data_IF_730280552542
#
_entry.id   IF_730280552542
#
_cell.length_a   1.000
_cell.length_b   1.000
_cell.length_c   1.000
_cell.angle_alpha   90.00
_cell.angle_beta   90.00
_cell.angle_gamma   90.00
#
_symmetry.space_group_name_H-M   'P 1'
#
loop_
_entity.id
_entity.type
_entity.pdbx_description
1 polymer ?
#
# COMPACT_ATOMS: atom_id res chain seq x y z
N UNK A 1 -24.08 -13.56 -2.96
CA UNK A 1 -23.66 -13.95 -3.67
C UNK A 1 -23.63 -15.40 -4.13
N UNK A 2 -24.19 -15.61 -4.45
CA UNK A 2 -24.59 -17.25 -5.11
C UNK A 2 -23.10 -17.68 -5.68
N UNK A 3 -22.69 -19.05 -5.54
CA UNK A 3 -21.92 -19.82 -5.21
C UNK A 3 -21.25 -19.77 -7.04
N UNK A 4 -22.35 -19.63 -7.63
CA UNK A 4 -22.20 -19.90 -9.43
C UNK A 4 -21.16 -18.39 -9.83
N UNK A 5 -21.53 -17.47 -9.05
CA UNK A 5 -21.45 -16.51 -9.27
C UNK A 5 -19.47 -15.77 -8.91
N UNK A 6 -19.44 -16.46 -8.06
CA UNK A 6 -17.87 -16.16 -7.58
C UNK A 6 -17.41 -17.16 -8.18
N UNK A 7 -17.63 -18.21 -8.97
CA UNK A 7 -16.25 -18.62 -10.01
C UNK A 7 -16.59 -18.33 -11.32
N UNK A 8 -17.57 -17.68 -11.60
CA UNK A 8 -17.46 -16.97 -12.72
C UNK A 8 -16.71 -15.41 -12.73
N UNK A 9 -16.67 -14.97 -11.49
CA UNK A 9 -15.65 -13.61 -11.20
C UNK A 9 -14.12 -13.71 -11.05
N UNK A 10 -14.04 -15.17 -10.23
CA UNK A 10 -12.45 -15.63 -10.16
C UNK A 10 -11.98 -16.06 -11.27
N UNK A 11 -12.68 -16.60 -12.82
CA UNK A 11 -12.57 -16.82 -14.00
C UNK A 11 -11.82 -15.97 -14.36
N UNK A 12 -12.91 -14.53 -14.66
CA UNK A 12 -13.36 -14.02 -15.06
C UNK A 12 -11.74 -12.94 -15.27
N UNK A 13 -11.56 -13.02 -13.52
CA UNK A 13 -10.45 -12.00 -13.04
C UNK A 13 -9.41 -12.69 -13.60
N UNK A 14 -8.93 -14.15 -13.46
CA UNK A 14 -7.87 -14.62 -13.61
C UNK A 14 -7.47 -14.68 -15.48
N UNK A 15 -9.01 -14.50 -16.52
CA UNK A 15 -8.39 -14.60 -17.54
C UNK A 15 -8.09 -12.69 -18.09
N UNK A 16 -8.80 -11.53 -17.78
CA UNK A 16 -8.10 -10.59 -17.45
C UNK A 16 -6.65 -10.12 -17.18
N UNK A 17 -6.02 -11.15 -15.74
CA UNK A 17 -4.70 -11.01 -15.77
C UNK A 17 -3.47 -11.62 -16.84
N UNK A 18 -4.37 -12.93 -17.43
CA UNK A 18 -3.46 -13.40 -18.69
C UNK A 18 -3.55 -12.61 -19.44
N UNK A 19 -4.61 -11.87 -19.93
CA UNK A 19 -4.70 -11.24 -21.14
C UNK A 19 -3.52 -10.11 -21.17
N UNK A 20 -3.84 -9.34 -19.90
CA UNK A 20 -2.66 -8.06 -19.89
C UNK A 20 -1.80 -8.62 -19.04
N UNK A 21 -1.22 -9.81 -19.22
CA UNK A 21 0.48 -10.04 -18.76
C UNK A 21 1.06 -10.57 -20.51
N UNK A 22 0.21 -10.84 -20.90
CA UNK A 22 0.75 -10.92 -22.22
C UNK A 22 0.38 -10.25 -23.18
N UNK A 23 -0.73 -9.42 -23.80
CA UNK A 23 -0.94 -8.54 -24.34
C UNK A 23 -1.11 -7.09 -23.98
N UNK A 24 -0.66 -6.90 -22.83
CA UNK A 24 0.04 -5.44 -22.50
C UNK A 24 -1.11 -4.92 -22.09
N UNK A 25 -1.05 -3.93 -22.35
CA UNK A 25 -1.65 -2.30 -22.17
C UNK A 25 -3.41 -2.48 -22.94
N UNK A 26 -3.05 -2.70 -24.16
CA UNK A 26 -4.35 -2.98 -25.22
C UNK A 26 -5.57 -3.95 -24.72
N UNK A 27 -5.07 -5.27 -23.63
CA UNK A 27 -5.70 -6.04 -23.71
C UNK A 27 -6.66 -5.61 -21.89
N UNK A 28 -6.30 -4.12 -21.45
CA UNK A 28 -6.76 -4.10 -19.98
C UNK A 28 -8.33 -3.75 -20.42
N UNK A 29 -9.19 -4.61 -19.22
CA UNK A 29 -10.38 -4.17 -19.52
C UNK A 29 -10.69 -2.50 -18.83
N UNK A 30 -11.99 -2.19 -19.04
CA UNK A 30 -12.21 -0.88 -19.80
C UNK A 30 -12.00 -0.10 -18.04
N UNK A 31 -11.65 0.94 -17.63
CA UNK A 31 -11.65 1.20 -16.50
C UNK A 31 -13.62 1.36 -15.94
N UNK A 32 -13.43 0.91 -14.31
CA UNK A 32 -14.51 0.63 -14.27
C UNK A 32 -15.08 2.34 -13.23
N UNK A 33 -16.56 2.53 -12.87
CA UNK A 33 -16.91 3.90 -12.79
C UNK A 33 -16.60 3.88 -10.63
N UNK A 34 -16.21 2.88 -10.83
CA UNK A 34 -15.84 3.08 -8.85
C UNK A 34 -14.42 3.68 -9.09
N UNK A 35 -13.77 3.12 -9.89
CA UNK A 35 -12.40 3.65 -10.07
C UNK A 35 -12.61 5.24 -10.80
N UNK A 36 -12.92 5.20 -11.51
CA UNK A 36 -12.67 6.69 -12.16
C UNK A 36 -13.51 7.39 -10.93
N UNK A 37 -14.66 7.40 -10.44
CA UNK A 37 -14.78 8.45 -8.85
C UNK A 37 -13.79 8.26 -8.39
N UNK A 38 -13.04 7.36 -7.87
CA UNK A 38 -12.19 7.51 -6.95
C UNK A 38 -11.02 8.42 -7.25
N UNK A 39 -10.52 8.11 -8.48
CA UNK A 39 -9.64 9.17 -9.37
C UNK A 39 -9.84 10.41 -8.99
N UNK A 40 -11.03 11.16 -9.85
CA UNK A 40 -11.76 12.40 -9.57
C UNK A 40 -11.85 13.16 -7.90
N UNK A 41 -12.19 11.72 -6.68
CA UNK A 41 -11.97 12.42 -5.77
C UNK A 41 -10.03 12.88 -5.27
N UNK A 42 -9.78 11.93 -5.69
CA UNK A 42 -8.65 12.08 -4.73
C UNK A 42 -8.04 12.93 -5.63
N UNK A 43 -8.15 13.45 -6.67
CA UNK A 43 -7.36 14.65 -7.71
C UNK A 43 -7.57 16.09 -7.14
N UNK A 44 -9.16 15.64 -6.41
CA UNK A 44 -9.71 17.02 -5.71
C UNK A 44 -9.15 17.32 -4.13
N UNK A 45 -8.58 16.09 -3.57
CA UNK A 45 -7.71 16.58 -2.32
C UNK A 45 -6.25 17.45 -2.04
N UNK A 46 -6.20 18.12 -1.63
CA UNK A 46 -5.17 18.68 -1.42
C UNK A 46 -4.19 19.03 -0.34
N UNK A 47 -3.27 19.14 0.39
CA UNK A 47 -2.04 18.74 1.32
C UNK A 47 -3.00 19.65 2.86
N UNK A 48 -3.56 20.81 2.48
CA UNK A 48 -3.99 21.78 3.20
C UNK A 48 -5.86 20.51 3.96
N UNK A 49 -6.39 19.88 3.39
CA UNK A 49 -7.14 18.79 3.69
C UNK A 49 -6.24 17.80 5.08
N UNK A 50 -5.75 17.60 3.76
CA UNK A 50 -5.03 16.32 4.54
C UNK A 50 -4.49 16.43 5.98
N UNK A 51 -3.36 17.67 6.62
CA UNK A 51 -2.96 18.09 7.12
C UNK A 51 -4.15 18.86 8.10
N UNK A 52 -4.97 19.08 8.24
CA UNK A 52 -6.38 19.79 8.93
C UNK A 52 -7.06 18.48 9.20
N UNK A 53 -7.36 17.14 8.85
CA UNK A 53 -7.78 15.59 9.30
C UNK A 53 -6.45 15.41 10.02
N UNK A 54 -5.59 15.72 9.91
CA UNK A 54 -4.20 14.82 10.58
C UNK A 54 -3.93 15.30 11.88
N UNK A 55 -3.56 16.58 11.93
CA UNK A 55 -2.84 17.80 12.59
C UNK A 55 -3.51 18.59 13.42
N UNK A 56 -3.41 19.46 15.02
CA UNK A 56 -3.86 20.17 15.42
C UNK A 56 -2.29 21.19 15.53
N UNK A 57 -2.74 22.64 15.55
CA UNK A 57 -1.31 23.95 15.65
C UNK A 57 -1.15 23.96 14.33
N UNK A 58 -0.25 24.99 14.31
CA UNK A 58 0.70 25.36 13.69
C UNK A 58 1.82 26.03 13.10
N UNK A 59 2.35 26.25 12.08
CA UNK A 59 3.64 26.22 12.24
C UNK A 59 4.40 25.67 12.49
N UNK A 60 5.92 25.46 13.46
CA UNK A 60 6.38 25.15 14.38
C UNK A 60 5.75 24.15 15.45
N UNK A 61 4.37 25.04 15.84
CA UNK A 61 3.33 23.97 17.14
C UNK A 61 2.95 22.78 16.54
N UNK A 62 2.56 22.38 15.22
CA UNK A 62 2.00 21.63 14.52
C UNK A 62 2.19 20.43 15.29
N UNK A 63 1.35 19.46 15.48
CA UNK A 63 1.53 18.23 15.95
C UNK A 63 0.16 17.74 15.49
N UNK A 64 0.39 15.94 15.45
CA UNK A 64 -0.55 15.13 15.33
C UNK A 64 -1.30 15.18 16.38
N UNK A 65 -2.73 15.32 15.61
CA UNK A 65 -3.94 15.18 16.36
C UNK A 65 -4.31 13.46 16.87
N UNK A 66 -3.82 13.65 18.30
CA UNK A 66 -4.04 11.81 19.30
C UNK A 66 -5.43 11.81 19.24
N UNK A 67 -5.72 10.62 19.03
CA UNK A 67 -6.98 9.76 19.20
C UNK A 67 -6.81 7.86 18.49
N UNK A 68 -7.53 7.80 17.86
CA UNK A 68 -8.16 6.66 17.57
C UNK A 68 -6.97 6.37 16.29
N UNK A 69 -6.65 7.45 15.41
CA UNK A 69 -5.56 6.77 13.95
C UNK A 69 -4.20 7.22 14.99
N UNK A 70 -3.90 8.13 15.84
CA UNK A 70 -2.42 8.42 16.45
C UNK A 70 -2.16 8.68 17.72
N UNK A 71 -1.17 7.44 18.59
CA UNK A 71 -1.33 7.32 19.58
C UNK A 71 0.73 7.86 19.77
N UNK A 72 0.65 8.22 21.40
CA UNK A 72 1.55 8.24 21.50
C UNK A 72 3.08 7.27 21.50
N UNK A 73 4.18 7.16 20.89
CA UNK A 73 5.35 6.48 20.78
C UNK A 73 5.80 6.15 22.37
N UNK A 74 6.23 5.00 22.32
CA UNK A 74 6.80 5.00 23.67
C UNK A 74 8.52 5.31 23.76
N UNK A 75 9.11 6.15 24.46
CA UNK A 75 10.44 6.95 24.13
C UNK A 75 11.52 6.72 23.31
N UNK A 76 11.55 5.21 23.84
CA UNK A 76 12.63 4.40 23.17
C UNK A 76 12.69 4.77 21.34
N UNK A 77 11.20 4.35 21.45
CA UNK A 77 10.87 4.16 19.37
C UNK A 77 10.84 5.89 19.43
N UNK A 78 10.20 6.30 19.99
CA UNK A 78 10.28 8.00 19.75
C UNK A 78 11.76 8.25 19.38
N UNK A 79 12.81 8.46 20.03
CA UNK A 79 14.13 8.14 19.67
C UNK A 79 14.62 7.78 18.75
N UNK A 80 14.21 6.63 18.37
CA UNK A 80 14.72 5.99 17.01
C UNK A 80 13.83 6.55 15.46
N UNK A 81 12.88 6.39 15.76
CA UNK A 81 12.13 7.47 14.72
C UNK A 81 12.73 8.52 14.23
N UNK A 82 13.23 9.49 15.69
CA UNK A 82 13.80 11.02 15.05
C UNK A 82 15.62 10.13 14.24
N UNK A 83 16.19 9.55 15.15
CA UNK A 83 17.20 8.87 14.55
C UNK A 83 17.61 8.69 12.84
N UNK A 84 16.49 7.92 12.96
CA UNK A 84 15.40 7.21 11.09
C UNK A 84 15.73 8.27 10.32
N UNK A 85 14.86 9.34 10.59
CA UNK A 85 14.14 10.42 9.69
C UNK A 85 16.22 11.00 9.90
N UNK A 86 16.94 11.87 11.18
CA UNK A 86 17.94 12.60 10.80
C UNK A 86 19.29 11.63 9.63
N UNK A 87 18.79 11.08 9.93
CA UNK A 87 19.78 9.67 9.04
C UNK A 87 19.54 10.15 7.25
N UNK A 88 18.08 9.75 7.52
CA UNK A 88 17.01 10.11 5.75
C UNK A 88 17.44 11.62 5.43
N UNK A 89 17.29 12.55 6.14
CA UNK A 89 17.16 13.72 5.73
C UNK A 89 18.95 13.97 5.66
N UNK A 90 20.04 13.72 6.00
CA UNK A 90 21.48 14.03 5.42
C UNK A 90 22.18 13.63 4.01
N UNK A 91 20.97 12.02 3.86
CA UNK A 91 20.98 11.41 2.52
C UNK A 91 20.29 12.43 1.74
N UNK A 92 19.27 12.74 1.71
CA UNK A 92 18.08 12.81 0.97
C UNK A 92 18.53 14.49 0.13
N UNK A 93 18.93 15.35 1.71
CA UNK A 93 19.13 16.45 0.96
C UNK A 93 20.45 16.78 0.33
N UNK A 94 21.30 15.86 0.18
CA UNK A 94 22.82 15.91 -0.71
C UNK A 94 22.14 15.23 -2.06
N UNK A 95 21.13 14.68 -2.15
CA UNK A 95 20.87 13.75 -3.57
C UNK A 95 19.58 15.20 -4.21
N UNK A 96 18.70 15.19 -3.17
CA UNK A 96 17.72 16.84 -3.91
C UNK A 96 17.78 17.53 -3.53
N UNK A 97 17.19 18.84 -4.14
CA UNK A 97 16.84 19.90 -3.69
C UNK A 97 15.75 19.96 -2.81
N UNK A 98 16.00 20.92 -1.09
CA UNK A 98 15.11 20.70 -0.18
C UNK A 98 15.14 21.37 0.54
N UNK A 99 14.40 22.66 0.45
CA UNK A 99 14.17 23.71 1.34
C UNK A 99 14.73 23.43 3.02
N UNK A 100 15.87 24.74 3.06
CA UNK A 100 16.18 24.23 4.41
C UNK A 100 15.41 23.76 5.43
N UNK A 101 15.97 23.57 6.57
CA UNK A 101 14.63 22.48 7.76
C UNK A 101 13.26 21.75 7.27
N UNK A 102 13.54 21.60 5.71
CA UNK A 102 12.33 21.29 5.57
C UNK A 102 11.99 19.43 6.67
N UNK A 103 12.72 18.72 6.39
CA UNK A 103 12.71 17.78 7.19
C UNK A 103 13.11 17.91 8.74
N UNK A 104 12.94 19.15 9.18
CA UNK A 104 12.84 18.91 10.13
C UNK A 104 11.93 18.21 11.24
N UNK A 105 12.26 17.66 12.48
CA UNK A 105 11.01 16.73 12.66
C UNK A 105 10.07 17.29 14.04
N UNK A 106 8.80 17.72 13.79
CA UNK A 106 8.02 18.15 14.30
C UNK A 106 7.03 17.53 15.12
N UNK A 107 6.85 16.54 14.68
CA UNK A 107 6.44 15.47 15.81
C UNK A 107 6.17 14.13 15.50
N UNK A 108 6.19 12.96 16.10
CA UNK A 108 6.39 11.49 15.69
C UNK A 108 5.27 11.20 16.57
N UNK A 109 4.33 10.32 15.78
CA UNK A 109 2.94 9.30 16.51
C UNK A 109 3.25 8.10 16.40
N UNK A 110 2.75 6.88 16.83
CA UNK A 110 2.45 5.71 16.51
C UNK A 110 1.06 5.59 15.71
N UNK A 111 1.48 5.29 14.87
CA UNK A 111 0.13 5.31 13.18
C UNK A 111 -0.77 3.74 13.30
N UNK A 112 -2.20 3.95 13.64
CA UNK A 112 -3.19 2.85 13.72
C UNK A 112 -3.65 2.75 12.49
N UNK A 113 -3.34 2.12 11.58
CA UNK A 113 -4.07 2.09 10.33
C UNK A 113 -3.77 0.48 9.91
N UNK A 114 -5.09 0.19 9.79
CA UNK A 114 -5.40 -1.04 8.90
C UNK A 114 -5.46 -2.18 9.43
N UNK A 115 -6.11 -3.59 8.96
CA UNK A 115 -6.11 -5.08 10.00
C UNK A 115 -5.19 -5.41 9.63
N UNK A 116 -4.57 -5.31 7.93
CA UNK A 116 -3.46 -5.73 7.28
C UNK A 116 -2.27 -5.50 7.95
N UNK A 117 -2.08 -4.64 9.15
CA UNK A 117 -1.04 -3.85 10.11
C UNK A 117 -0.84 -4.52 11.16
N UNK A 118 -1.90 -4.98 11.34
CA UNK A 118 -2.11 -5.49 13.20
C UNK A 118 -0.48 -6.28 13.19
N UNK A 119 0.19 -5.76 14.54
CA UNK A 119 1.24 -6.83 15.17
C UNK A 119 2.37 -5.85 14.01
N UNK A 120 2.80 -5.36 13.26
CA UNK A 120 3.55 -4.62 12.91
C UNK A 120 3.93 -3.15 13.08
N UNK A 121 4.88 -2.19 13.52
CA UNK A 121 5.15 -1.15 13.71
C UNK A 121 4.97 -0.36 12.64
N UNK A 122 4.02 0.64 12.89
CA UNK A 122 4.17 1.77 11.87
C UNK A 122 4.31 3.40 12.68
N UNK A 123 5.28 4.27 12.21
CA UNK A 123 5.21 5.58 13.07
C UNK A 123 5.05 6.62 11.58
N UNK A 124 4.33 7.58 11.93
CA UNK A 124 3.94 8.34 11.50
C UNK A 124 4.87 9.64 11.56
N UNK A 125 6.04 10.62 10.71
CA UNK A 125 6.48 11.57 10.83
C UNK A 125 5.84 13.06 10.46
N UNK A 126 5.62 13.88 11.05
CA UNK A 126 5.34 15.41 10.71
C UNK A 126 6.64 16.09 10.48
N UNK A 127 6.70 16.65 9.49
CA UNK A 127 8.29 17.78 9.47
C UNK A 127 7.85 19.09 8.71
N UNK A 128 8.58 19.87 9.05
CA UNK A 128 8.34 21.41 8.32
C UNK A 128 8.18 21.15 7.45
N UNK A 129 8.15 20.67 6.27
CA UNK A 129 8.31 20.72 4.58
C UNK A 129 7.96 22.49 4.12
N UNK A 130 7.60 22.94 3.34
CA UNK A 130 7.81 24.36 2.67
C UNK A 130 7.34 25.25 3.87
N UNK A 131 7.18 25.18 4.68
CA UNK A 131 6.67 25.89 5.45
C UNK A 131 5.38 26.55 5.19
N UNK A 132 4.86 27.38 6.44
CA UNK A 132 3.35 28.22 6.01
C UNK A 132 1.97 26.87 6.74
N UNK A 133 1.25 27.26 6.36
CA UNK A 133 -0.27 26.59 6.92
C UNK A 133 -0.26 25.32 5.84
N UNK A 134 0.07 24.77 5.12
CA UNK A 134 -0.07 23.96 3.91
C UNK A 134 1.10 23.40 3.70
N UNK A 135 2.68 23.94 4.01
CA UNK A 135 3.47 23.10 3.97
C UNK A 135 3.98 22.12 4.61
N UNK A 136 3.60 21.62 5.59
CA UNK A 136 4.36 20.37 6.15
C UNK A 136 4.08 19.27 5.71
N UNK A 137 5.06 18.28 5.55
CA UNK A 137 5.22 16.88 5.00
C UNK A 137 5.25 16.24 6.20
N UNK A 138 3.99 14.70 5.35
CA UNK A 138 3.90 13.55 6.30
C UNK A 138 4.49 12.40 5.68
N UNK A 139 5.29 11.79 6.50
CA UNK A 139 5.83 10.61 5.91
C UNK A 139 5.32 9.74 7.07
N UNK A 140 5.72 8.35 6.54
CA UNK A 140 5.45 7.00 7.28
C UNK A 140 6.78 5.87 7.49
N UNK A 141 6.74 5.49 8.62
CA UNK A 141 7.77 4.57 8.37
C UNK A 141 7.11 3.35 8.71
N UNK A 142 6.82 2.24 7.80
CA UNK A 142 6.07 1.22 8.27
C UNK A 142 7.37 -0.20 8.37
N UNK A 143 7.41 -1.14 9.38
CA UNK A 143 7.94 -1.87 9.34
C UNK A 143 7.34 -3.18 8.27
N UNK A 144 8.48 -3.62 7.48
CA UNK A 144 9.02 -4.92 6.49
C UNK A 144 8.87 -5.97 7.14
N UNK A 145 8.31 -6.79 7.09
CA UNK A 145 8.26 -8.38 7.79
C UNK A 145 9.00 -9.12 6.65
N UNK A 146 9.75 -10.15 7.16
CA UNK A 146 10.12 -11.14 6.32
C UNK A 146 8.50 -11.89 5.84
N UNK A 147 8.68 -12.26 4.90
CA UNK A 147 7.97 -13.43 3.75
C UNK A 147 7.44 -14.34 4.85
N UNK A 148 6.68 -14.38 5.24
CA UNK A 148 6.05 -16.19 5.97
C UNK A 148 6.93 -17.25 5.02
N UNK A 149 7.79 -18.10 5.59
CA UNK A 149 8.16 -19.22 5.22
C UNK A 149 7.65 -19.56 3.40
N UNK A 150 8.41 -19.87 2.38
CA UNK A 150 8.08 -20.23 1.13
C UNK A 150 6.48 -20.39 1.05
N UNK A 151 5.50 -19.59 0.34
CA UNK A 151 5.11 -19.86 -0.22
C UNK A 151 5.15 -20.17 -1.29
N UNK A 152 6.20 -20.35 -2.09
CA UNK A 152 6.51 -20.65 -3.32
C UNK A 152 8.01 -21.57 -3.41
N UNK A 153 7.93 -22.45 -3.25
CA UNK A 153 9.26 -23.24 -2.98
C UNK A 153 9.67 -22.94 -4.59
N UNK A 154 11.62 -22.22 -4.40
CA UNK A 154 12.00 -21.66 -5.39
C UNK A 154 11.97 -20.32 -5.57
N UNK A 155 11.69 -19.34 -4.93
CA UNK A 155 11.57 -17.91 -4.82
C UNK A 155 12.48 -17.55 -4.15
N UNK A 156 13.33 -16.99 -4.43
CA UNK A 156 14.79 -16.51 -3.76
C UNK A 156 13.95 -15.36 -3.67
N UNK A 157 13.74 -14.30 -2.89
CA UNK A 157 14.03 -13.39 -2.58
C UNK A 157 15.36 -12.36 -2.66
N UNK A 158 15.28 -11.60 -3.91
CA UNK A 158 16.33 -10.65 -3.56
C UNK A 158 15.93 -9.39 -2.38
N UNK A 159 16.97 -9.50 -1.22
CA UNK A 159 16.74 -8.84 -0.04
C UNK A 159 16.13 -8.70 0.93
N UNK A 160 16.20 -8.43 1.84
CA UNK A 160 15.31 -8.48 3.35
C UNK A 160 14.29 -7.49 3.18
N UNK A 161 13.00 -7.47 4.09
CA UNK A 161 12.28 -6.41 4.80
C UNK A 161 12.04 -5.14 3.74
N UNK A 162 12.36 -3.84 4.14
CA UNK A 162 11.96 -2.70 3.01
C UNK A 162 13.03 -2.42 1.52
N UNK A 163 13.70 -3.04 1.88
CA UNK A 163 15.14 -3.16 0.47
C UNK A 163 13.99 -3.83 -0.50
N UNK A 164 13.66 -5.29 -0.21
CA UNK A 164 12.95 -5.79 -0.91
C UNK A 164 11.39 -5.69 -1.41
N UNK A 165 11.16 -4.81 -0.42
CA UNK A 165 9.34 -3.61 -1.20
C UNK A 165 9.88 -2.88 -2.03
N UNK A 166 10.78 -1.83 -1.48
CA UNK A 166 11.19 -1.04 -2.27
C UNK A 166 11.74 -1.18 -3.81
N UNK A 167 12.55 -2.17 -3.68
CA UNK A 167 13.06 -2.72 -5.33
C UNK A 167 12.05 -3.49 -5.71
N UNK A 168 10.69 -4.04 -5.05
CA UNK A 168 9.44 -4.61 -5.93
C UNK A 168 8.46 -3.22 -6.58
N UNK A 169 8.50 -2.35 -6.07
CA UNK A 169 7.85 -0.63 -5.97
C UNK A 169 8.55 -0.18 -7.33
N UNK A 170 10.05 -0.04 -7.48
CA UNK A 170 10.68 0.67 -8.72
C UNK A 170 10.31 0.03 -9.65
N UNK A 171 10.69 -0.98 -9.39
CA UNK A 171 10.13 -2.39 -10.81
C UNK A 171 8.93 -2.38 -11.57
N UNK A 172 8.15 -2.42 -10.78
CA UNK A 172 6.60 -3.05 -11.20
C UNK A 172 5.64 -1.63 -11.17
N UNK A 173 5.76 -0.51 -10.45
CA UNK A 173 4.84 0.84 -10.69
C UNK A 173 5.63 1.65 -11.87
N UNK A 174 5.01 2.01 -12.85
CA UNK A 174 4.86 2.97 -13.64
C UNK A 174 5.27 4.23 -12.96
N UNK A 175 4.90 4.86 -11.72
CA UNK A 175 5.41 6.11 -11.28
C UNK A 175 5.44 5.72 -9.64
N UNK A 176 6.39 4.80 -9.23
CA UNK A 176 6.83 4.50 -8.01
C UNK A 176 6.80 6.34 -7.22
N UNK A 177 6.41 5.91 -5.60
CA UNK A 177 7.04 6.91 -4.70
C UNK A 177 8.24 7.72 -5.09
N UNK A 178 8.07 8.83 -5.78
CA UNK A 178 9.42 9.63 -5.41
C UNK A 178 10.19 9.95 -4.02
N UNK A 179 9.56 9.48 -2.92
CA UNK A 179 10.20 9.73 -1.68
C UNK A 179 10.07 8.68 -0.98
N UNK A 180 10.75 7.18 -1.36
CA UNK A 180 10.70 6.10 -0.64
C UNK A 180 11.78 5.55 -0.52
N UNK A 181 12.33 5.15 1.08
CA UNK A 181 13.57 4.49 1.36
C UNK A 181 13.48 3.84 1.93
N UNK A 182 14.42 3.01 2.07
CA UNK A 182 14.47 1.57 3.22
C UNK A 182 15.86 1.94 4.34
N UNK A 183 15.03 2.37 5.67
CA UNK A 183 15.68 2.63 6.84
C UNK A 183 15.41 1.41 7.80
N UNK A 184 16.18 1.45 8.96
CA UNK A 184 17.02 0.72 9.74
C UNK A 184 16.31 1.60 10.92
N UNK A 185 15.91 0.89 12.12
CA UNK A 185 15.00 1.54 13.15
C UNK A 185 14.92 0.86 14.08
N UNK A 186 15.59 0.35 15.57
CA UNK A 186 16.08 -0.70 16.45
C UNK A 186 15.83 -2.23 15.90
N UNK A 187 17.10 -2.33 14.81
CA UNK A 187 17.14 -3.41 14.33
C UNK A 187 16.09 -4.13 13.14
N UNK A 188 15.35 -3.09 13.16
CA UNK A 188 13.88 -3.46 12.40
C UNK A 188 13.97 -2.62 11.12
N UNK A 189 13.54 -3.94 9.90
CA UNK A 189 13.59 -3.16 8.25
C UNK A 189 12.38 -2.27 8.05
N UNK A 190 12.27 -0.53 7.89
CA UNK A 190 11.52 0.45 8.00
C UNK A 190 11.64 0.59 6.71
N UNK A 191 9.98 0.35 5.98
CA UNK A 191 10.01 1.77 4.77
C UNK A 191 9.36 2.77 5.04
N UNK A 192 10.43 4.19 4.89
CA UNK A 192 10.37 5.09 4.72
C UNK A 192 9.66 5.86 3.37
N UNK A 193 8.69 6.76 3.88
CA UNK A 193 7.22 6.80 2.51
C UNK A 193 6.98 8.15 2.83
N UNK A 194 6.88 9.17 2.26
CA UNK A 194 5.82 10.33 2.11
C UNK A 194 4.69 9.99 1.88
N UNK A 195 3.84 10.79 2.68
CA UNK A 195 2.18 10.18 2.49
C UNK A 195 1.45 11.28 1.17
N UNK A 196 0.89 11.22 0.49
CA UNK A 196 0.44 11.69 -0.30
C UNK A 196 -1.31 11.99 -0.32
N UNK A 197 -1.47 13.23 -0.08
CA UNK A 197 -3.35 13.74 0.06
C UNK A 197 -4.12 12.73 -0.98
N UNK A 198 -3.53 12.40 -1.91
CA UNK A 198 -4.45 11.46 -2.86
C UNK A 198 -4.40 10.14 -2.92
N UNK A 199 -3.70 9.55 -1.59
CA UNK A 199 -4.75 8.34 -1.59
C UNK A 199 -6.06 8.15 -0.51
N UNK A 200 -6.46 7.63 -1.45
CA UNK A 200 -7.94 6.97 -1.26
C UNK A 200 -8.15 5.79 -1.25
N UNK A 201 -9.60 5.05 -1.04
CA UNK A 201 -9.94 3.92 -0.90
C UNK A 201 -11.11 3.96 -1.37
N UNK A 202 -12.02 2.59 -2.34
CA UNK A 202 -12.94 2.77 -2.54
C UNK A 202 -13.46 1.81 -1.41
N UNK A 203 -14.90 2.53 -1.41
CA UNK A 203 -16.03 1.60 -0.13
C UNK A 203 -16.47 0.61 -1.14
N UNK A 204 -15.85 -0.56 -0.33
CA UNK A 204 -16.54 -1.57 -1.11
C UNK A 204 -18.12 -2.32 -0.64
N UNK A 205 -18.49 -1.82 -0.25
CA UNK A 205 -20.28 -1.87 0.66
C UNK A 205 -20.54 -0.98 -0.34
N UNK A 206 -20.33 -0.32 -1.13
CA UNK A 206 -20.94 0.65 -2.18
C UNK A 206 -20.98 0.35 -3.35
N UNK A 207 -20.50 -1.39 -3.78
CA UNK A 207 -20.28 -1.37 -4.68
C UNK A 207 -21.04 -2.65 -5.24
N UNK A 208 -21.64 -2.28 -6.14
CA UNK A 208 -22.76 -3.65 -6.61
C UNK A 208 -22.07 -4.81 -7.15
N UNK A 209 -22.82 -6.22 -7.62
CA UNK A 209 -22.53 -7.04 -7.74
C UNK A 209 -21.60 -6.97 -9.51
N UNK A 210 -22.31 -6.44 -10.40
CA UNK A 210 -21.47 -6.43 -11.74
C UNK A 210 -20.93 -5.35 -11.68
N UNK A 211 -20.55 -4.36 -11.05
CA UNK A 211 -19.54 -3.52 -10.84
C UNK A 211 -18.49 -4.16 -10.13
N UNK A 212 -18.53 -5.42 -9.02
CA UNK A 212 -17.43 -6.07 -8.70
C UNK A 212 -16.59 -6.48 -9.34
N UNK A 213 -17.30 -7.44 -10.16
CA UNK A 213 -16.77 -8.12 -11.21
C UNK A 213 -15.87 -7.31 -12.14
N UNK A 214 -16.52 -6.32 -12.80
CA UNK A 214 -15.58 -5.27 -13.92
C UNK A 214 -14.48 -4.92 -12.89
N UNK A 215 -14.26 -4.33 -11.51
CA UNK A 215 -13.56 -3.97 -10.97
C UNK A 215 -12.04 -4.84 -10.52
N UNK A 216 -12.91 -6.12 -10.29
CA UNK A 216 -12.01 -7.37 -10.24
C UNK A 216 -10.91 -7.61 -11.52
N UNK A 217 -11.67 -7.82 -12.32
CA UNK A 217 -10.84 -7.56 -13.70
C UNK A 217 -9.84 -7.00 -13.64
N UNK A 218 -10.14 -5.39 -13.98
CA UNK A 218 -9.95 -4.24 -13.71
C UNK A 218 -8.55 -4.28 -13.18
N UNK A 219 -8.72 -4.40 -11.68
CA UNK A 219 -7.56 -4.97 -11.24
C UNK A 219 -6.55 -5.41 -10.88
N UNK A 220 -7.27 -7.03 -11.75
CA UNK A 220 -5.95 -7.98 -11.58
C UNK A 220 -5.23 -8.01 -13.24
N UNK A 221 -5.50 -6.87 -14.38
CA UNK A 221 -4.81 -6.28 -15.06
C UNK A 221 -3.70 -5.41 -15.10
N UNK A 222 -4.07 -4.47 -13.94
CA UNK A 222 -3.11 -3.72 -14.19
C UNK A 222 -2.26 -4.39 -12.70
N UNK A 223 -2.38 -5.61 -11.64
CA UNK A 223 -1.31 -6.36 -11.33
C UNK A 223 -0.49 -6.97 -12.29
N UNK A 224 -1.22 -7.47 -13.47
CA UNK A 224 -0.30 -8.34 -14.57
C UNK A 224 0.41 -7.22 -15.37
N UNK A 225 -0.14 -5.84 -15.56
CA UNK A 225 1.05 -4.77 -16.28
C UNK A 225 2.18 -4.51 -14.90
N UNK A 226 2.15 -4.49 -14.15
CA UNK A 226 2.81 -4.87 -12.62
C UNK A 226 4.16 -5.77 -12.78
N UNK A 227 3.25 -7.14 -13.01
CA UNK A 227 4.12 -7.81 -13.00
C UNK A 227 5.13 -8.15 -14.01
N UNK A 228 4.20 -7.94 -15.39
CA UNK A 228 5.28 -7.27 -16.59
C UNK A 228 6.13 -6.64 -16.50
N UNK A 229 6.04 -5.44 -15.97
CA UNK A 229 6.93 -4.08 -15.65
C UNK A 229 8.19 -5.07 -14.71
N UNK A 230 7.86 -5.55 -14.04
CA UNK A 230 8.95 -6.58 -12.82
C UNK A 230 9.80 -7.62 -13.77
N UNK A 231 9.32 -7.73 -15.01
CA UNK A 231 10.06 -8.84 -15.82
C UNK A 231 9.17 -10.25 -15.66
N UNK A 232 7.81 -10.45 -15.03
CA UNK A 232 7.65 -11.80 -15.49
C UNK A 232 7.07 -11.70 -16.93
N UNK A 233 7.84 -12.30 -17.26
CA UNK A 233 7.65 -12.83 -19.14
C UNK A 233 7.92 -14.10 -19.27
N UNK A 234 8.54 -14.76 -18.73
CA UNK A 234 8.92 -16.15 -18.60
C UNK A 234 8.04 -17.05 -18.57
N UNK A 235 6.52 -16.99 -18.23
CA UNK A 235 5.86 -17.86 -18.60
C UNK A 235 5.66 -18.66 -19.61
N UNK A 236 6.27 -18.26 -20.91
CA UNK A 236 6.12 -18.72 -21.80
C UNK A 236 4.66 -18.55 -22.38
N UNK A 237 3.88 -19.14 -22.05
CA UNK A 237 2.34 -18.91 -22.28
C UNK A 237 1.50 -19.07 -21.17
N UNK A 238 0.03 -18.41 -21.76
CA UNK A 238 -1.22 -18.91 -20.62
C UNK A 238 -1.42 -20.37 -20.39
N UNK A 239 -1.40 -20.22 -18.48
CA UNK A 239 -1.43 -21.85 -18.22
C UNK A 239 -3.36 -22.40 -18.97
N UNK A 240 -2.76 -24.01 -18.97
CA UNK A 240 -3.93 -24.50 -19.72
C UNK A 240 -4.96 -24.57 -18.94
N UNK A 241 -5.54 -25.46 -19.18
CA UNK A 241 -7.45 -24.85 -18.87
C UNK A 241 -7.21 -25.97 -17.59
N UNK A 242 -6.64 -27.12 -16.84
CA UNK A 242 -6.41 -28.35 -15.87
C UNK A 242 -5.68 -27.15 -15.25
N UNK A 243 -4.87 -26.15 -15.34
CA UNK A 243 -4.18 -25.41 -14.19
C UNK A 243 -4.92 -23.92 -13.97
N UNK A 244 -5.61 -23.49 -15.02
CA UNK A 244 -6.82 -22.43 -14.25
C UNK A 244 -7.99 -22.87 -13.82
N UNK A 245 -8.49 -23.92 -14.17
CA UNK A 245 -9.27 -24.44 -13.28
C UNK A 245 -8.98 -25.06 -11.85
N UNK A 246 -7.85 -25.37 -11.58
CA UNK A 246 -7.57 -25.26 -10.09
C UNK A 246 -6.99 -23.85 -9.12
N UNK A 247 -6.52 -22.95 -10.06
CA UNK A 247 -6.40 -21.66 -9.98
C UNK A 247 -7.64 -21.06 -9.02
N UNK A 248 -8.59 -21.68 -10.20
CA UNK A 248 -10.27 -20.71 -9.98
C UNK A 248 -10.77 -21.10 -8.64
N UNK A 249 -10.47 -22.87 -8.46
CA UNK A 249 -11.10 -23.04 -7.34
C UNK A 249 -10.66 -23.06 -5.81
N UNK A 250 -8.98 -22.77 -6.08
CA UNK A 250 -8.17 -22.39 -5.24
C UNK A 250 -8.83 -21.46 -5.05
N UNK A 251 -8.54 -20.22 -5.70
CA UNK A 251 -8.93 -18.88 -4.90
C UNK A 251 -10.21 -18.97 -4.09
N UNK A 252 -11.46 -19.68 -5.11
CA UNK A 252 -12.74 -20.06 -4.56
C UNK A 252 -12.72 -20.58 -2.78
N UNK A 253 -11.87 -21.44 -2.75
CA UNK A 253 -11.75 -22.24 -1.49
C UNK A 253 -10.94 -21.14 -0.56
N UNK A 254 -9.78 -20.40 -1.07
CA UNK A 254 -9.72 -19.31 -0.12
C UNK A 254 -10.60 -18.54 0.44
N UNK A 255 -10.90 -17.82 -0.30
CA UNK A 255 -12.37 -16.80 0.27
C UNK A 255 -13.55 -17.28 1.07
N UNK A 256 -13.65 -19.03 0.70
CA UNK A 256 -14.43 -19.50 1.69
C UNK A 256 -13.85 -19.56 3.00
N UNK A 257 -12.81 -20.13 2.93
CA UNK A 257 -12.01 -19.71 4.46
C UNK A 257 -11.27 -18.82 5.01
N UNK A 258 -11.24 -17.63 4.39
CA UNK A 258 -11.59 -16.30 5.05
C UNK A 258 -12.23 -15.89 5.54
N UNK A 259 -14.11 -16.37 5.07
CA UNK A 259 -14.66 -16.35 5.23
C UNK A 259 -15.28 -17.07 6.82
N UNK A 260 -14.96 -18.15 6.95
CA UNK A 260 -15.02 -19.29 8.16
C UNK A 260 -14.28 -18.31 9.05
N UNK A 261 -13.39 -18.06 8.76
CA UNK A 261 -12.00 -17.72 9.84
C UNK A 261 -12.91 -16.26 10.39
N UNK A 262 -13.31 -15.41 9.59
CA UNK A 262 -13.46 -14.58 10.14
C UNK A 262 -14.97 -14.44 10.86
N UNK A 263 -15.55 -15.08 10.42
CA UNK A 263 -17.27 -15.63 11.09
C UNK A 263 -16.79 -16.45 12.69
N UNK A 264 -15.85 -17.20 12.67
CA UNK A 264 -14.79 -17.70 14.17
C UNK A 264 -14.79 -16.67 14.14
N UNK A 265 -14.26 -15.66 14.44
CA UNK A 265 -13.66 -14.81 15.16
C UNK A 265 -14.43 -13.55 15.75
N UNK A 266 -15.15 -13.51 15.06
CA UNK A 266 -16.17 -12.44 15.48
C UNK A 266 -17.31 -12.98 16.51
N UNK A 267 -17.32 -14.46 16.75
CA UNK A 267 -18.21 -14.96 17.71
C UNK A 267 -17.56 -15.11 18.83
N UNK A 268 -16.12 -15.15 18.64
CA UNK A 268 -15.06 -15.22 19.77
C UNK A 268 -15.39 -14.75 20.48
N UNK A 269 -14.99 -12.71 19.57
CA UNK A 269 -14.69 -11.96 20.22
C UNK A 269 -15.86 -11.12 20.82
N UNK A 270 -17.28 -11.62 20.84
CA UNK A 270 -17.98 -10.99 20.81
C UNK A 270 -18.44 -11.56 22.58
#
# INVERSE_FOLDING_TARGET
MPQRDRWGIASDTLDAYFAALFGGESALPAMPRSVRALIKRAERRDRAELLTDRTQGRGERRRFQRGERYLDLKPAVRAAALRAMASFARGYSQEQEVPEGALDVLDVAFRVAGTGSLGVLRVAVLTRGKGGASGAWLFELKEQCAVPAPVIAGATARGAGAVRVLDAMCRSLPDPPRVAEAVQMQGRSMLLRRLSPQEDKLDLSSVSDPEFSRLSAYLAGQLALCHRRAGVRNLGRAPGRSVREALVSSAVLLAQLTRAVHVAYTHLAG
#
